data_IF_838548667376
#
_entry.id   IF_838548667376
#
_cell.length_a   1.000
_cell.length_b   1.000
_cell.length_c   1.000
_cell.angle_alpha   90.00
_cell.angle_beta   90.00
_cell.angle_gamma   90.00
#
_symmetry.space_group_name_H-M   'P 1'
#
loop_
_entity.id
_entity.type
_entity.pdbx_description
1 polymer ?
#
# COMPACT_ATOMS: atom_id res chain seq x y z
N UNK A 1 -1.85 -17.13 -9.35
CA UNK A 1 -2.48 -15.85 -10.12
C UNK A 1 -1.56 -15.55 -9.51
N UNK A 2 -0.07 -15.15 -10.66
CA UNK A 2 1.07 -13.88 -11.02
C UNK A 2 0.29 -12.94 -10.43
N UNK A 3 0.99 -12.40 -8.91
CA UNK A 3 0.40 -11.08 -8.48
C UNK A 3 1.22 -10.00 -8.84
N UNK A 4 0.33 -9.11 -9.22
CA UNK A 4 1.42 -8.25 -10.34
C UNK A 4 2.43 -7.68 -9.33
N UNK A 5 3.46 -6.72 -10.37
CA UNK A 5 4.81 -6.42 -9.59
C UNK A 5 3.82 -4.96 -8.98
N UNK A 6 4.86 -5.00 -7.95
CA UNK A 6 4.42 -3.32 -7.11
C UNK A 6 5.81 -2.62 -7.50
N UNK A 7 5.79 -1.56 -8.09
CA UNK A 7 6.74 -0.53 -7.87
C UNK A 7 6.67 0.72 -7.60
N UNK A 8 7.20 1.10 -6.89
CA UNK A 8 7.66 2.90 -6.55
C UNK A 8 7.11 4.25 -7.33
N UNK A 9 5.93 4.48 -6.94
CA UNK A 9 4.90 5.63 -7.40
C UNK A 9 3.76 4.66 -7.35
N UNK A 10 3.71 2.95 -6.84
CA UNK A 10 2.42 2.46 -6.98
C UNK A 10 1.18 2.79 -5.87
N UNK A 11 0.39 2.96 -6.15
CA UNK A 11 -0.69 3.35 -4.74
C UNK A 11 -1.05 1.52 -4.38
N UNK A 12 -0.95 1.58 -3.14
CA UNK A 12 -0.73 0.08 -2.15
C UNK A 12 -2.13 0.27 -1.27
N UNK A 13 -2.72 -0.75 -1.17
CA UNK A 13 -3.68 -0.76 0.58
C UNK A 13 -2.74 -2.05 1.24
N UNK A 14 -2.68 -1.92 2.72
CA UNK A 14 -2.17 -2.95 3.20
C UNK A 14 -3.92 -3.52 3.69
N UNK A 15 -3.82 -5.21 3.18
CA UNK A 15 -4.32 -6.05 3.48
C UNK A 15 -4.41 -6.77 4.85
N UNK A 16 -3.43 -6.92 5.84
CA UNK A 16 -3.66 -7.18 6.88
C UNK A 16 -4.38 -6.40 8.08
N UNK A 17 -5.12 -6.60 8.66
CA UNK A 17 -5.80 -6.13 9.52
C UNK A 17 -4.67 -6.27 10.98
N UNK A 18 -3.98 -7.14 11.12
CA UNK A 18 -3.15 -7.45 11.73
C UNK A 18 -2.13 -6.24 11.90
N UNK A 19 -1.71 -6.28 10.75
CA UNK A 19 -0.13 -4.91 10.47
C UNK A 19 -1.19 -3.90 10.81
N UNK A 20 -2.16 -3.19 10.30
CA UNK A 20 -2.71 -2.41 10.29
C UNK A 20 -2.76 -1.73 12.08
N UNK A 21 -3.35 -2.56 13.00
CA UNK A 21 -3.45 -2.12 14.13
C UNK A 21 -2.22 -1.64 14.74
N UNK A 22 -1.44 -2.85 14.48
CA UNK A 22 -0.11 -2.84 14.92
C UNK A 22 0.80 -1.53 14.62
N UNK A 23 0.48 -0.84 13.43
CA UNK A 23 1.11 0.32 12.92
C UNK A 23 -0.20 1.15 12.82
N UNK A 24 -0.42 1.72 13.47
CA UNK A 24 -2.19 2.24 13.84
C UNK A 24 -2.52 2.86 12.23
N UNK A 25 -2.42 2.14 11.18
CA UNK A 25 -2.65 2.61 10.06
C UNK A 25 -4.74 2.62 9.49
N UNK A 26 -4.87 3.54 9.08
CA UNK A 26 -6.64 3.81 9.04
C UNK A 26 -6.71 2.62 8.04
N UNK A 27 -7.88 2.95 7.38
CA UNK A 27 -8.22 2.37 6.23
C UNK A 27 -7.76 2.72 4.84
N UNK A 28 -6.26 3.45 4.53
CA UNK A 28 -6.29 4.33 3.79
C UNK A 28 -5.27 3.72 2.39
N UNK A 29 -5.42 4.49 1.22
CA UNK A 29 -4.17 3.89 0.71
C UNK A 29 -2.70 4.89 0.69
N UNK A 30 -1.69 3.66 -0.07
CA UNK A 30 -0.87 4.49 0.78
C UNK A 30 0.43 4.45 -0.53
N UNK A 31 1.23 5.40 -0.71
CA UNK A 31 1.84 5.65 -2.10
C UNK A 31 3.23 4.92 -1.58
N UNK A 32 4.18 3.90 -2.28
CA UNK A 32 5.33 3.16 -2.60
C UNK A 32 6.25 3.88 -3.05
N UNK A 33 7.07 4.41 -1.88
CA UNK A 33 8.19 5.14 -2.27
C UNK A 33 9.98 5.09 -2.43
N UNK A 34 9.93 3.69 -1.93
CA UNK A 34 10.78 2.92 -1.55
C UNK A 34 10.81 1.29 -2.03
N UNK A 35 11.48 0.37 -2.69
CA UNK A 35 11.85 -0.95 -2.17
C UNK A 35 12.94 -1.64 -2.13
N UNK A 36 13.09 -2.49 -1.51
CA UNK A 36 14.19 -2.98 -0.78
C UNK A 36 13.81 -4.56 -1.11
N UNK A 37 14.67 -5.42 -1.57
CA UNK A 37 13.95 -7.07 -1.87
C UNK A 37 12.78 -6.99 -2.14
N UNK A 38 11.78 -7.69 -1.12
CA UNK A 38 10.39 -7.98 -0.94
C UNK A 38 9.81 -7.53 0.13
N UNK A 39 10.53 -5.51 0.81
CA UNK A 39 9.50 -5.26 1.61
C UNK A 39 9.33 -3.62 0.83
N UNK A 40 8.37 -2.74 0.97
CA UNK A 40 7.99 -2.14 0.00
C UNK A 40 7.78 -0.74 1.51
N UNK A 41 8.66 0.53 1.37
CA UNK A 41 8.04 1.57 2.30
C UNK A 41 6.99 2.03 1.62
N UNK A 42 6.31 2.49 2.40
CA UNK A 42 4.74 2.87 2.05
C UNK A 42 4.66 4.63 2.69
N UNK A 43 4.12 5.45 2.35
CA UNK A 43 3.83 6.88 2.31
C UNK A 43 2.75 6.99 2.70
N UNK A 44 2.08 7.04 3.46
CA UNK A 44 0.36 7.86 3.96
C UNK A 44 0.18 8.67 4.07
N UNK A 45 -1.01 9.28 3.63
CA UNK A 45 -1.52 10.46 4.63
C UNK A 45 -1.01 11.69 5.01
N UNK A 46 -0.62 11.02 6.14
CA UNK A 46 -0.67 11.19 7.41
C UNK A 46 0.55 11.81 8.08
N UNK A 47 1.74 11.77 6.53
CA UNK A 47 3.32 11.44 6.67
C UNK A 47 3.85 10.60 7.42
N UNK A 48 2.78 9.66 7.99
CA UNK A 48 3.59 7.73 8.57
C UNK A 48 4.19 7.23 7.14
N UNK A 49 5.11 7.18 7.36
CA UNK A 49 6.23 5.82 6.68
C UNK A 49 6.53 4.34 7.42
N UNK A 50 5.84 3.52 6.89
CA UNK A 50 6.06 2.31 7.27
C UNK A 50 6.78 1.15 6.33
N UNK A 51 7.58 0.22 6.63
CA UNK A 51 8.02 -1.22 5.92
C UNK A 51 6.87 -1.98 5.74
N UNK A 52 6.39 -2.31 4.90
CA UNK A 52 5.64 -3.22 4.88
C UNK A 52 6.24 -4.60 3.93
N UNK A 53 5.53 -6.01 4.15
CA UNK A 53 6.05 -6.90 3.44
C UNK A 53 4.98 -7.03 2.49
N UNK A 54 5.47 -8.36 1.27
CA UNK A 54 5.11 -8.11 -0.20
C UNK A 54 3.66 -8.50 0.11
N UNK A 55 3.35 -9.80 1.00
CA UNK A 55 2.04 -10.58 1.81
C UNK A 55 0.72 -9.92 2.36
N UNK A 56 1.21 -8.64 2.97
CA UNK A 56 0.17 -7.99 3.26
C UNK A 56 -0.36 -6.54 2.36
N UNK A 57 0.28 -6.39 1.42
CA UNK A 57 0.10 -5.59 0.44
C UNK A 57 -0.64 -5.93 -0.95
N UNK A 58 -1.42 -4.85 -0.87
CA UNK A 58 -2.37 -5.27 -2.29
C UNK A 58 -1.82 -3.79 -3.21
N UNK A 59 -1.82 -3.85 -4.47
CA UNK A 59 -1.62 -2.97 -5.39
C UNK A 59 -2.84 -2.68 -5.91
N UNK A 60 -3.03 -1.27 -5.79
CA UNK A 60 -4.49 -0.64 -6.36
C UNK A 60 -4.28 -0.31 -7.72
N UNK A 61 -4.81 -1.17 -8.86
CA UNK A 61 -5.04 -0.29 -10.17
C UNK A 61 -5.78 0.93 -10.70
N UNK A 62 -5.34 2.06 -11.15
CA UNK A 62 -6.02 3.41 -11.05
C UNK A 62 -7.53 2.75 -11.42
N UNK A 63 -7.47 1.74 -12.49
CA UNK A 63 -8.53 1.29 -13.81
C UNK A 63 -9.84 0.66 -12.35
N UNK A 64 -9.16 0.48 -10.99
CA UNK A 64 -9.94 0.29 -9.66
C UNK A 64 -10.57 1.28 -9.06
N UNK A 65 -9.83 1.98 -9.31
CA UNK A 65 -10.50 3.55 -8.15
C UNK A 65 -11.74 4.19 -9.23
N UNK A 66 -12.45 3.76 -9.07
CA UNK A 66 -13.95 4.44 -9.06
C UNK A 66 -13.76 5.64 -8.56
N UNK A 67 -12.96 6.80 -9.32
CA UNK A 67 -13.85 8.41 -9.22
C UNK A 67 -14.84 8.61 -8.76
N UNK A 68 -15.22 8.50 -7.35
CA UNK A 68 -16.14 8.83 -6.83
C UNK A 68 -16.28 10.68 -6.76
N UNK A 69 -16.75 11.24 -8.31
CA UNK A 69 -16.47 12.55 -8.82
C UNK A 69 -17.57 12.98 -7.66
N UNK A 70 -17.26 13.70 -6.64
CA UNK A 70 -18.23 14.78 -5.77
C UNK A 70 -18.37 15.73 -6.73
#
# INVERSE_FOLDING_TARGET
MKASPIHVGDFVYCRSKYYRDQLQLREELGLVIEIKRSNFKVLYPNDKRCWLPREVIARVRPEQMQYAAF
#
